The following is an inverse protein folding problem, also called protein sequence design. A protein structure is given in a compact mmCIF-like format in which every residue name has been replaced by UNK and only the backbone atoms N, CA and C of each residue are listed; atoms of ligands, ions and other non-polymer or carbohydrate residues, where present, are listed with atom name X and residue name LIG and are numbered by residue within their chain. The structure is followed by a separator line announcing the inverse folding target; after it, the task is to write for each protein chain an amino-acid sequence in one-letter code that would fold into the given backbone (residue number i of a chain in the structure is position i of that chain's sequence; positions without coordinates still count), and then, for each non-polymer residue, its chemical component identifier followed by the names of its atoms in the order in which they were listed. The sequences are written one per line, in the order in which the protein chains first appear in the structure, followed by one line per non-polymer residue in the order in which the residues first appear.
data_IF_282843791609
#
_entry.id   IF_282843791609
#
_cell.length_a   1.000
_cell.length_b   1.000
_cell.length_c   1.000
_cell.angle_alpha   90.00
_cell.angle_beta   90.00
_cell.angle_gamma   90.00
#
_symmetry.space_group_name_H-M   'P 1'
#
loop_
_entity.id
_entity.type
_entity.pdbx_description
1 polymer ?
#
# COMPACT_ATOMS: atom_id res chain seq x y z
N UNK A 1 5.31 7.81 0.98
CA UNK A 1 4.11 6.91 1.68
C UNK A 1 4.85 6.05 2.91
N UNK A 2 5.24 6.17 3.69
CA UNK A 2 5.17 5.53 4.91
C UNK A 2 4.19 6.94 6.38
N UNK A 3 4.24 7.89 6.17
CA UNK A 3 3.09 9.22 6.09
C UNK A 3 1.53 8.63 5.88
N UNK A 4 1.41 8.14 4.93
CA UNK A 4 -0.38 7.60 4.82
C UNK A 4 -0.11 6.37 5.66
N UNK A 5 0.68 5.69 5.85
CA UNK A 5 0.40 4.21 6.21
C UNK A 5 0.50 4.20 8.02
N UNK A 6 1.27 5.57 8.76
CA UNK A 6 1.30 5.91 9.68
C UNK A 6 -0.13 6.42 10.33
N UNK A 7 -0.92 7.09 9.27
CA UNK A 7 -2.28 7.88 9.45
C UNK A 7 -3.30 7.19 9.67
N UNK A 8 -3.08 5.79 8.42
CA UNK A 8 -4.15 4.61 8.45
C UNK A 8 -4.12 4.00 9.79
N UNK A 9 -2.81 3.63 10.04
CA UNK A 9 -3.19 2.89 11.98
C UNK A 9 -3.30 3.53 12.87
N UNK A 10 -2.38 4.69 12.99
CA UNK A 10 -2.70 5.72 14.33
C UNK A 10 -3.74 6.34 14.35
N UNK A 11 -4.11 7.02 13.66
CA UNK A 11 -5.29 8.08 13.44
C UNK A 11 -6.44 7.29 13.14
N UNK A 12 -6.52 6.95 11.71
CA UNK A 12 -7.80 6.18 11.08
C UNK A 12 -8.31 4.84 11.82
N UNK A 13 -7.13 4.50 12.49
CA UNK A 13 -7.44 2.85 13.42
C UNK A 13 -7.89 1.68 13.00
N UNK A 14 -7.37 1.44 11.37
CA UNK A 14 -7.14 0.66 11.05
C UNK A 14 -6.44 -0.27 10.58
N UNK A 15 -6.60 -1.85 10.46
CA UNK A 15 -6.04 -2.75 10.80
C UNK A 15 -5.65 -3.13 9.24
N UNK A 16 -4.42 -3.03 9.52
CA UNK A 16 -4.11 -3.65 7.98
C UNK A 16 -3.42 -5.20 7.82
N UNK A 17 -4.62 -5.72 7.27
CA UNK A 17 -4.08 -7.68 6.26
C UNK A 17 -3.71 -7.68 5.56
N UNK A 18 -3.17 -6.87 4.70
CA UNK A 18 -2.42 -7.12 3.57
C UNK A 18 -1.89 -5.83 3.08
N UNK A 19 -0.66 -5.97 2.90
CA UNK A 19 0.11 -4.89 2.48
C UNK A 19 0.92 -5.35 0.81
N UNK A 20 0.97 -4.65 0.00
CA UNK A 20 2.13 -4.96 -1.18
C UNK A 20 2.18 -4.14 -1.87
N UNK A 21 3.30 -3.47 -2.35
CA UNK A 21 4.22 -2.75 -3.20
C UNK A 21 3.73 -3.12 -4.69
N UNK A 22 3.41 -2.75 -5.49
CA UNK A 22 3.56 -3.52 -7.32
C UNK A 22 3.44 -2.01 -8.26
N UNK A 23 3.96 -2.26 -9.51
CA UNK A 23 3.27 -1.78 -10.43
C UNK A 23 2.81 -2.30 -11.36
N UNK A 24 1.37 -1.59 -11.51
CA UNK A 24 0.06 -1.94 -12.52
C UNK A 24 0.03 -1.74 -14.15
N UNK A 25 -0.04 -2.62 -14.64
CA UNK A 25 0.07 -2.92 -16.10
C UNK A 25 -0.95 -2.01 -16.77
N UNK A 26 -1.25 -2.00 -18.03
CA UNK A 26 -2.47 -0.92 -18.89
C UNK A 26 -3.79 -1.77 -18.26
N UNK A 27 -3.17 -2.92 -18.69
CA UNK A 27 -4.45 -4.01 -18.72
C UNK A 27 -5.02 -4.17 -17.25
N UNK A 28 -4.16 -4.14 -16.58
CA UNK A 28 -4.50 -4.82 -15.26
C UNK A 28 -5.70 -3.09 -14.47
N UNK A 29 -4.62 -1.74 -14.88
CA UNK A 29 -5.46 -0.81 -14.61
C UNK A 29 -7.11 -0.96 -15.60
N UNK A 30 -6.96 -1.34 -16.35
CA UNK A 30 -8.64 -0.98 -17.31
C UNK A 30 -9.29 -2.26 -16.38
N UNK A 31 -8.63 -3.58 -16.21
CA UNK A 31 -9.56 -4.33 -15.16
C UNK A 31 -9.73 -3.67 -13.55
N UNK A 32 -9.19 -2.86 -13.12
CA UNK A 32 -9.35 -2.58 -11.68
C UNK A 32 -9.98 -1.09 -12.24
N UNK A 33 -10.43 -0.29 -13.69
CA UNK A 33 -11.19 0.95 -13.48
C UNK A 33 -12.33 0.01 -14.39
N UNK A 34 -12.63 -0.58 -14.47
CA UNK A 34 -13.64 -1.08 -15.96
C UNK A 34 -15.10 -0.48 -15.86
N UNK A 35 -15.52 -0.23 -14.25
CA UNK A 35 -16.72 1.05 -14.06
C UNK A 35 -16.37 2.08 -14.93
N UNK A 36 -15.42 2.76 -15.22
CA UNK A 36 -15.37 3.74 -15.69
C UNK A 36 -15.23 3.96 -17.28
N UNK A 37 -15.00 2.92 -17.62
CA UNK A 37 -14.91 2.55 -19.26
C UNK A 37 -15.55 3.51 -19.92
N UNK A 38 -15.20 4.22 -20.92
CA UNK A 38 -16.18 5.23 -21.59
C UNK A 38 -16.55 6.88 -21.46
N UNK A 39 -15.97 6.92 -19.89
CA UNK A 39 -15.61 8.38 -19.22
C UNK A 39 -14.54 9.08 -19.75
N UNK A 40 -15.11 10.81 -19.39
CA UNK A 40 -14.24 11.45 -19.97
C UNK A 40 -12.71 11.12 -19.40
N UNK A 41 -12.48 11.09 -18.05
CA UNK A 41 -11.69 10.91 -17.33
C UNK A 41 -10.43 9.36 -17.65
N UNK A 42 -11.23 8.75 -18.03
CA UNK A 42 -11.07 6.78 -18.10
C UNK A 42 -9.54 7.33 -18.35
N UNK A 43 -8.78 7.70 -19.43
CA UNK A 43 -7.58 7.06 -20.07
C UNK A 43 -6.70 8.21 -18.74
N UNK A 44 -7.19 9.28 -18.24
CA UNK A 44 -6.51 9.89 -17.14
C UNK A 44 -6.28 8.89 -15.89
N UNK A 45 -7.09 8.08 -15.51
CA UNK A 45 -6.88 7.07 -14.57
C UNK A 45 -6.18 6.02 -14.67
N UNK A 46 -6.18 5.19 -16.16
CA UNK A 46 -5.01 4.57 -16.34
C UNK A 46 -3.34 4.68 -16.23
N UNK A 47 -3.67 6.47 -16.81
CA UNK A 47 -1.87 6.60 -17.29
C UNK A 47 -1.26 7.01 -15.76
N UNK A 48 -1.97 7.43 -14.88
CA UNK A 48 -1.99 7.93 -13.33
C UNK A 48 -1.21 6.60 -12.83
N UNK A 49 -2.40 5.79 -12.58
CA UNK A 49 -2.25 4.52 -11.85
C UNK A 49 -1.30 3.82 -12.65
N UNK A 50 -1.20 3.82 -13.37
CA UNK A 50 0.34 2.58 -14.35
C UNK A 50 1.61 3.85 -14.59
N UNK A 51 1.71 5.33 -13.72
CA UNK A 51 2.93 5.93 -14.47
C UNK A 51 3.70 5.44 -13.12
N UNK A 52 3.51 4.95 -12.03
CA UNK A 52 5.07 4.41 -11.19
C UNK A 52 4.28 3.50 -10.24
N UNK A 53 4.95 2.77 -9.03
CA UNK A 53 4.38 1.79 -8.16
C UNK A 53 3.55 2.26 -7.22
N UNK A 54 2.11 1.58 -6.90
CA UNK A 54 1.39 1.52 -5.71
C UNK A 54 1.57 0.62 -4.93
N UNK A 55 0.55 1.42 -3.90
CA UNK A 55 0.79 0.41 -2.71
C UNK A 55 -0.74 0.00 -2.91
N UNK A 56 -0.68 -1.58 -2.64
CA UNK A 56 -2.52 -1.75 -2.47
C UNK A 56 -2.94 -2.19 -1.06
N UNK A 57 -3.53 -2.34 -0.02
CA UNK A 57 -3.58 -2.57 1.01
C UNK A 57 -4.96 -2.91 1.48
N UNK A 58 -5.58 -4.23 2.13
CA UNK A 58 -6.55 -4.60 2.33
C UNK A 58 -6.41 -4.51 4.26
N UNK A 59 -7.93 -3.15 4.07
CA UNK A 59 -8.19 -3.03 5.33
C UNK A 59 -9.24 -3.42 6.65
N UNK A 60 -8.79 -3.58 7.51
CA UNK A 60 -10.05 -3.94 8.57
C UNK A 60 -10.58 -3.48 9.95
N UNK A 61 -11.63 -3.24 9.71
CA UNK A 61 -12.24 -1.86 10.75
C UNK A 61 -14.07 -2.06 10.43
N UNK A 62 -14.72 -1.92 11.92
CA UNK A 62 -16.01 -2.20 11.49
C UNK A 62 -16.66 -1.46 10.80
N UNK A 63 -17.40 -1.43 9.57
CA UNK A 63 -18.21 -0.90 8.88
C UNK A 63 -16.77 0.13 7.63
N UNK A 64 -15.71 -0.97 7.35
CA UNK A 64 -14.62 -0.18 6.69
C UNK A 64 -14.74 0.56 5.89
N UNK A 65 -15.58 -0.12 4.33
CA UNK A 65 -16.14 0.70 3.71
C UNK A 65 -16.25 2.40 3.72
N UNK A 66 -17.56 2.62 4.25
CA UNK A 66 -17.56 3.50 4.82
C UNK A 66 -16.78 4.79 5.92
N UNK A 67 -16.11 3.97 7.11
CA UNK A 67 -15.16 4.87 7.28
C UNK A 67 -14.20 5.26 6.53
N UNK A 68 -13.72 4.37 5.79
CA UNK A 68 -12.20 4.19 5.02
C UNK A 68 -12.81 5.60 3.72
N UNK A 69 -14.15 5.21 3.52
CA UNK A 69 -14.13 6.59 2.51
C UNK A 69 -14.25 7.57 3.06
N UNK A 70 -14.96 8.05 4.79
CA UNK A 70 -14.94 9.10 5.02
C UNK A 70 -13.45 9.82 5.37
N UNK A 71 -12.50 8.69 6.06
CA UNK A 71 -10.87 9.15 6.23
C UNK A 71 -10.21 9.50 5.28
N UNK A 72 -10.68 8.92 3.68
CA UNK A 72 -10.47 9.37 2.84
C UNK A 72 -10.41 10.90 2.27
N UNK A 73 -11.37 11.26 2.46
CA UNK A 73 -12.48 12.38 2.04
C UNK A 73 -12.90 12.56 0.78
N UNK A 74 -13.46 13.32 -0.11
CA UNK A 74 -14.08 13.79 -1.37
C UNK A 74 -13.11 13.52 -2.06
N UNK A 75 -14.01 13.03 -3.66
CA UNK A 75 -12.66 12.53 -4.74
C UNK A 75 -12.24 13.70 -5.19
N UNK A 76 -12.82 14.68 -5.43
CA UNK A 76 -12.09 16.38 -5.39
C UNK A 76 -11.09 16.45 -4.47
N UNK A 77 -9.78 16.86 -4.64
CA UNK A 77 -9.02 17.65 -3.68
C UNK A 77 -9.12 18.69 -3.35
N UNK A 78 -9.73 19.72 -4.10
CA UNK A 78 -10.15 20.91 -3.76
C UNK A 78 -11.35 20.83 -3.20
N UNK A 79 -12.05 20.00 -3.34
CA UNK A 79 -13.03 19.94 -2.06
C UNK A 79 -13.02 19.53 -1.01
N UNK A 80 -11.86 18.94 -0.53
CA UNK A 80 -11.53 17.50 0.18
C UNK A 80 -11.09 18.86 1.02
N UNK A 81 -9.91 19.40 0.72
CA UNK A 81 -9.54 21.09 1.46
C UNK A 81 -10.37 21.75 2.32
N UNK A 82 -11.62 21.46 1.32
CA UNK A 82 -12.62 22.66 1.63
C UNK A 82 -13.39 21.88 3.14
N UNK A 83 -14.21 20.86 2.77
CA UNK A 83 -14.95 20.08 3.17
C UNK A 83 -14.34 19.09 4.62
N UNK A 84 -13.18 19.04 4.10
CA UNK A 84 -12.27 17.64 5.00
C UNK A 84 -10.80 17.68 5.22
N UNK A 85 -10.44 19.18 5.57
CA UNK A 85 -9.13 19.45 5.71
C UNK A 85 -8.35 18.34 5.90
N UNK A 86 -8.26 17.81 7.01
CA UNK A 86 -7.84 16.24 7.80
C UNK A 86 -7.81 15.08 7.18
N UNK A 87 -8.36 14.85 5.74
CA UNK A 87 -8.59 13.85 4.98
C UNK A 87 -7.37 13.92 4.60
N UNK A 88 -6.76 12.62 4.01
CA UNK A 88 -5.56 12.19 3.22
C UNK A 88 -5.80 12.54 1.70
N UNK A 89 -6.85 12.96 1.14
CA UNK A 89 -6.34 13.52 -0.42
C UNK A 89 -6.75 15.20 0.03
N UNK A 90 -6.55 15.50 1.44
CA UNK A 90 -6.79 16.88 1.84
C UNK A 90 -5.48 17.14 1.73
N UNK A 91 -4.83 16.51 2.32
CA UNK A 91 -3.15 16.19 3.12
C UNK A 91 -2.30 16.02 2.32
N UNK A 92 -2.66 15.35 0.86
CA UNK A 92 -1.44 14.79 -0.17
C UNK A 92 -1.69 14.73 -1.35
N UNK A 93 -3.07 15.29 -1.41
CA UNK A 93 -3.69 15.21 -3.09
C UNK A 93 -3.40 16.63 -3.64
N UNK A 94 -2.91 16.31 -4.92
CA UNK A 94 -2.30 17.62 -5.88
C UNK A 94 -3.46 17.70 -7.03
N UNK A 95 -4.47 18.52 -7.14
CA UNK A 95 -5.11 18.58 -8.71
C UNK A 95 -5.78 17.30 -9.28
N UNK A 96 -5.79 17.05 -10.23
CA UNK A 96 -6.65 15.52 -10.60
C UNK A 96 -6.25 14.66 -10.18
N UNK A 97 -4.47 14.36 -9.34
CA UNK A 97 -4.00 13.21 -8.19
C UNK A 97 -4.55 13.29 -6.95
N UNK A 98 -5.44 12.66 -6.94
CA UNK A 98 -6.19 12.55 -5.80
C UNK A 98 -5.38 11.55 -4.36
N UNK A 99 -4.52 11.29 -4.38
CA UNK A 99 -3.71 10.27 -3.72
C UNK A 99 -4.10 9.14 -3.31
N UNK A 100 -5.60 8.74 -2.93
CA UNK A 100 -5.59 7.62 -2.37
C UNK A 100 -7.14 6.90 -3.01
N UNK A 101 -7.12 5.54 -3.44
CA UNK A 101 -8.63 4.97 -3.65
C UNK A 101 -9.00 4.54 -2.26
N UNK A 102 -10.44 4.24 -2.67
CA UNK A 102 -11.30 3.30 -1.93
C UNK A 102 -12.49 3.01 -2.54
N UNK A 103 -12.48 1.77 -1.83
CA UNK A 103 -13.62 0.39 -2.84
C UNK A 103 -14.73 1.08 -2.03
N UNK A 104 -15.98 1.60 -2.98
CA UNK A 104 -17.17 1.56 -2.46
C UNK A 104 -18.25 0.56 -2.35
N UNK A 105 -17.91 -1.06 -2.45
CA UNK A 105 -18.98 -2.03 -2.32
C UNK A 105 -17.72 -2.74 -1.50
N UNK A 106 -18.63 -4.24 -1.12
CA UNK A 106 -18.05 -5.51 -1.05
C UNK A 106 -17.69 -6.22 -2.32
N UNK A 107 -18.24 -6.11 -3.50
CA UNK A 107 -18.09 -6.48 -5.04
C UNK A 107 -17.16 -5.72 -5.59
N UNK A 108 -16.49 -4.34 -5.03
CA UNK A 108 -15.46 -3.72 -5.20
C UNK A 108 -14.29 -4.03 -4.60
N UNK A 109 -14.47 -4.59 -3.38
CA UNK A 109 -13.42 -4.95 -2.20
C UNK A 109 -12.89 -6.35 -3.17
N UNK A 110 -13.57 -7.01 -3.40
CA UNK A 110 -13.29 -9.04 -3.47
C UNK A 110 -12.66 -8.38 -5.19
N UNK A 111 -12.90 -7.74 -6.08
CA UNK A 111 -12.41 -7.53 -7.07
C UNK A 111 -11.32 -6.65 -6.93
N UNK A 112 -10.96 -5.84 -6.42
CA UNK A 112 -10.04 -5.05 -6.26
C UNK A 112 -8.90 -5.84 -5.74
N UNK A 113 -9.15 -5.97 -4.01
CA UNK A 113 -7.78 -7.16 -3.61
C UNK A 113 -7.53 -8.52 -4.60
N UNK A 114 -7.99 -9.13 -5.24
CA UNK A 114 -8.47 -10.10 -6.49
C UNK A 114 -7.18 -9.72 -7.28
N UNK A 115 -7.60 -8.53 -7.57
CA UNK A 115 -6.68 -8.20 -9.01
C UNK A 115 -4.96 -7.50 -8.15
N UNK A 116 -5.35 -6.93 -6.94
CA UNK A 116 -3.91 -6.34 -6.66
C UNK A 116 -2.92 -7.76 -6.02
N UNK A 117 -3.69 -8.18 -4.71
CA UNK A 117 -2.84 -9.35 -4.43
C UNK A 117 -2.57 -10.91 -4.91
N UNK A 118 -3.80 -11.20 -6.27
CA UNK A 118 -3.48 -12.44 -6.63
C UNK A 118 -2.55 -12.42 -7.73
N UNK A 119 -3.54 -11.25 -8.73
CA UNK A 119 -2.77 -11.02 -10.26
C UNK A 119 -1.66 -10.33 -10.43
N UNK A 120 -1.38 -9.48 -9.91
CA UNK A 120 -0.40 -8.51 -10.11
C UNK A 120 1.10 -8.96 -9.42
N UNK A 121 1.97 -9.75 -10.53
CA UNK A 121 3.09 -9.93 -9.59
C UNK A 121 4.14 -9.10 -10.19
N UNK A 122 4.98 -8.50 -9.35
CA UNK A 122 6.43 -7.76 -8.99
C UNK A 122 7.49 -8.55 -8.65
N UNK A 123 8.44 -8.67 -9.43
CA UNK A 123 9.71 -9.38 -8.96
C UNK A 123 10.73 -8.48 -8.59
N UNK A 124 11.29 -8.64 -7.79
CA UNK A 124 12.15 -7.35 -6.88
C UNK A 124 13.44 -7.65 -7.53
N UNK A 125 13.87 -6.39 -7.52
CA UNK A 125 15.56 -6.34 -8.42
C UNK A 125 16.46 -6.87 -7.01
N UNK A 126 17.77 -7.56 -7.62
CA UNK A 126 18.67 -8.14 -7.22
C UNK A 126 19.78 -7.98 -7.13
N UNK A 127 19.80 -6.64 -7.65
CA UNK A 127 21.20 -6.54 -7.65
C UNK A 127 20.97 -4.66 -7.18
N UNK A 128 22.64 -5.01 -5.92
CA UNK A 128 22.71 -3.67 -5.56
C UNK A 128 21.64 -3.21 -4.22
N UNK A 129 21.48 -4.29 -3.46
CA UNK A 129 19.98 -4.24 -2.39
C UNK A 129 20.03 -4.81 -1.24
N UNK A 130 19.38 -4.83 -0.26
CA UNK A 130 19.26 -5.46 1.13
C UNK A 130 17.80 -5.67 1.06
N UNK A 131 17.99 -6.87 1.88
CA UNK A 131 16.22 -7.61 2.80
C UNK A 131 16.10 -6.91 3.70
N UNK A 132 15.26 -5.93 4.11
CA UNK A 132 14.63 -5.67 5.12
C UNK A 132 13.48 -5.99 5.83
N UNK A 133 13.10 -6.61 6.98
CA UNK A 133 11.85 -7.03 7.94
C UNK A 133 11.55 -6.24 8.53
N UNK A 134 10.54 -5.68 8.90
CA UNK A 134 9.92 -5.04 9.93
C UNK A 134 8.96 -6.40 10.69
N UNK A 135 9.44 -6.57 11.96
CA UNK A 135 9.41 -7.55 12.63
C UNK A 135 7.84 -7.11 14.01
N UNK A 136 7.19 -8.33 13.93
CA UNK A 136 5.95 -8.62 14.89
C UNK A 136 5.74 -7.21 15.78
N UNK A 137 6.29 -6.91 16.75
CA UNK A 137 6.15 -6.16 17.65
C UNK A 137 5.79 -4.67 16.65
N UNK A 138 6.89 -4.05 16.06
CA UNK A 138 6.87 -3.04 15.50
C UNK A 138 5.99 -3.09 14.32
N UNK A 139 4.66 -3.67 14.05
CA UNK A 139 3.67 -3.54 13.10
C UNK A 139 2.73 -3.54 14.21
N UNK A 140 2.65 -4.75 15.09
CA UNK A 140 1.67 -4.35 16.41
C UNK A 140 1.71 -3.32 17.09
N UNK A 141 2.84 -2.27 17.32
CA UNK A 141 2.93 -1.22 18.02
C UNK A 141 2.75 0.36 17.11
N UNK A 142 2.30 0.14 15.42
CA UNK A 142 1.97 0.60 14.86
C UNK A 142 3.23 1.61 13.94
N UNK A 143 3.95 1.32 14.22
CA UNK A 143 5.61 1.66 13.81
C UNK A 143 5.91 1.66 12.04
N UNK A 144 5.41 1.06 11.69
CA UNK A 144 5.70 0.12 10.25
C UNK A 144 5.58 1.41 9.89
N UNK A 145 5.16 2.51 9.29
CA UNK A 145 4.96 3.71 8.64
C UNK A 145 6.16 4.65 9.09
N UNK A 146 6.03 4.64 10.27
CA UNK A 146 7.47 5.50 10.81
C UNK A 146 9.02 5.54 9.89
N UNK A 147 8.98 3.52 10.06
CA UNK A 147 10.43 2.84 9.68
C UNK A 147 10.17 3.15 8.47
N UNK A 148 9.02 3.10 7.45
CA UNK A 148 9.18 3.45 6.08
C UNK A 148 9.70 4.80 5.48
N UNK A 149 8.93 5.38 6.66
CA UNK A 149 9.36 7.01 5.87
C UNK A 149 11.28 7.08 6.55
N UNK A 150 11.76 6.88 7.90
CA UNK A 150 12.89 7.20 7.82
C UNK A 150 13.83 6.55 7.00
N UNK A 151 13.17 5.12 6.40
CA UNK A 151 14.01 4.64 5.07
C UNK A 151 14.23 5.53 4.42
N UNK A 152 13.14 6.20 3.09
CA UNK A 152 12.94 6.73 2.71
C UNK A 152 13.76 8.12 2.45
N UNK A 153 13.76 8.42 3.87
CA UNK A 153 14.38 9.99 4.06
C UNK A 153 16.08 9.77 4.43
N UNK A 154 16.56 8.75 4.46
CA UNK A 154 17.54 8.54 4.47
C UNK A 154 18.41 8.07 2.82
N UNK A 155 17.26 8.09 2.08
CA UNK A 155 17.85 8.24 0.39
C UNK A 155 17.74 6.92 -0.20
N UNK A 156 16.87 5.42 0.55
CA UNK A 156 16.98 4.50 0.33
C UNK A 156 15.52 4.53 -0.48
N UNK A 157 16.04 3.55 -1.72
CA UNK A 157 14.81 3.19 -2.62
C UNK A 157 13.70 2.33 -2.40
N UNK A 158 12.37 1.95 -2.01
CA UNK A 158 11.60 0.81 -1.41
C UNK A 158 11.22 0.39 -2.99
N UNK A 159 11.64 -0.83 -3.66
CA UNK A 159 11.77 -1.61 -5.14
C UNK A 159 10.32 -2.78 -4.70
N UNK A 160 10.68 -3.25 -3.59
CA UNK A 160 9.18 -4.30 -3.39
C UNK A 160 8.75 -4.14 -1.70
N UNK A 161 7.51 -4.42 -1.65
CA UNK A 161 7.55 -4.25 0.04
C UNK A 161 5.83 -5.22 0.19
N UNK A 162 6.12 -6.53 0.76
CA UNK A 162 4.87 -7.41 0.99
C UNK A 162 4.76 -7.25 2.87
N UNK A 163 3.60 -7.39 2.70
CA UNK A 163 3.44 -8.08 4.60
C UNK A 163 2.87 -10.04 4.47
N UNK A 164 3.44 -10.20 5.52
CA UNK A 164 3.74 -12.27 5.31
C UNK A 164 3.18 -11.93 6.45
N UNK A 165 1.95 -13.01 6.72
CA UNK A 165 1.50 -13.69 7.95
C UNK A 165 2.42 -15.67 7.65
N UNK A 166 3.33 -15.25 8.40
CA UNK A 166 4.24 -16.50 8.71
C UNK A 166 3.84 -17.62 9.09
N UNK A 167 3.52 -18.72 9.07
CA UNK A 167 3.67 -20.05 10.05
C UNK A 167 5.18 -20.76 11.18
N UNK A 168 4.68 -21.21 11.74
CA UNK A 168 5.79 -21.42 12.37
C UNK A 168 7.28 -22.65 11.77
N UNK A 169 7.01 -22.97 11.03
CA UNK A 169 7.55 -24.26 9.66
C UNK A 169 8.46 -22.76 8.89
N UNK A 170 7.93 -21.78 8.40
CA UNK A 170 8.22 -20.81 7.79
C UNK A 170 9.35 -19.73 8.34
N UNK A 171 8.98 -19.84 9.59
CA UNK A 171 9.60 -18.55 10.49
C UNK A 171 11.14 -19.44 10.86
N UNK A 172 10.89 -21.00 10.81
CA UNK A 172 12.45 -21.84 11.45
C UNK A 172 13.03 -21.71 10.04
N UNK A 173 12.37 -21.83 8.77
CA UNK A 173 13.51 -22.22 7.43
C UNK A 173 13.74 -20.65 7.60
N UNK A 174 12.89 -19.21 7.58
CA UNK A 174 13.91 -18.26 7.26
C UNK A 174 15.11 -17.96 8.64
N UNK A 175 15.00 -18.20 10.27
CA UNK A 175 16.12 -18.63 11.19
C UNK A 175 17.12 -19.39 10.36
N UNK A 176 16.57 -20.24 9.42
CA UNK A 176 18.40 -21.00 8.62
C UNK A 176 18.79 -20.19 8.11
N UNK A 177 17.95 -18.90 7.48
CA UNK A 177 18.99 -18.55 6.12
C UNK A 177 19.28 -17.40 7.04
N UNK A 178 19.07 -16.96 8.23
CA UNK A 178 20.14 -15.65 8.72
C UNK A 178 20.94 -16.60 9.26
N UNK A 179 21.11 -17.13 9.89
CA UNK A 179 22.09 -18.16 11.00
C UNK A 179 23.41 -17.78 9.70
N UNK A 180 22.43 -18.96 8.72
CA UNK A 180 24.19 -19.19 7.32
C UNK A 180 24.76 -17.42 7.30
N UNK A 181 23.84 -16.76 6.75
CA UNK A 181 24.52 -15.56 7.17
C UNK A 181 24.93 -14.62 7.60
N UNK A 182 24.95 -15.02 9.01
CA UNK A 182 25.77 -14.78 10.22
C UNK A 182 27.02 -15.19 10.87
N UNK A 183 27.12 -16.67 10.15
CA UNK A 183 28.43 -17.24 10.15
C UNK A 183 29.16 -17.17 9.44
N UNK A 184 28.80 -16.44 8.09
CA UNK A 184 29.52 -16.00 7.25
C UNK A 184 30.04 -14.60 7.24
N UNK A 185 29.78 -14.01 8.14
CA UNK A 185 30.13 -12.11 8.19
C UNK A 185 31.59 -12.60 9.41
N UNK A 186 31.39 -13.86 10.34
CA UNK A 186 32.18 -13.59 11.44
C UNK A 186 33.49 -14.74 11.40
N UNK A 187 33.94 -15.16 10.04
CA UNK A 187 34.81 -15.33 9.53
C UNK A 187 35.67 -14.66 8.39
#
# INVERSE_FOLDING_TARGET
MGKIIDLIYNKGGFFINKLKLCRMSKENAALFYAEHKGKPFYDFLIDYITSDFIVGMELIKENAIKEWRNFIGPTNVEKAKQEAPQSLRALFGEGGKNTVHGSDSEASVKRECALVFNKIRHEPSLTNCSCLVIKPHAIKDGNAGKIIDIILTEGFEIYSMQMFNIDKIQAEEFSKLIRVFYLNIVK
#
